data_IF_777594249983
#
_entry.id   IF_777594249983
#
_cell.length_a   1.000
_cell.length_b   1.000
_cell.length_c   1.000
_cell.angle_alpha   90.00
_cell.angle_beta   90.00
_cell.angle_gamma   90.00
#
_symmetry.space_group_name_H-M   'P 1'
#
loop_
_entity.id
_entity.type
_entity.pdbx_description
1 polymer ?
#
# COMPACT_ATOMS: atom_id res chain seq x y z
N UNK A 1 -39.17 41.39 -23.67
CA UNK A 1 -39.67 42.71 -24.70
C UNK A 1 -38.70 43.90 -24.26
N UNK A 2 -37.37 43.88 -25.24
CA UNK A 2 -38.07 44.90 -26.67
C UNK A 2 -38.43 46.20 -25.97
N UNK A 3 -38.04 47.76 -26.28
CA UNK A 3 -37.86 47.79 -27.72
C UNK A 3 -36.09 48.72 -27.52
N UNK A 4 -35.16 48.45 -28.53
CA UNK A 4 -34.30 49.27 -28.98
C UNK A 4 -34.39 50.03 -30.08
N UNK A 5 -33.94 51.52 -30.42
CA UNK A 5 -33.84 51.95 -31.55
C UNK A 5 -33.48 53.72 -31.32
N UNK A 6 -32.32 54.12 -31.66
CA UNK A 6 -31.39 53.95 -32.66
C UNK A 6 -30.94 55.55 -33.71
N UNK A 7 -30.04 55.96 -33.61
CA UNK A 7 -29.68 57.33 -33.68
C UNK A 7 -28.14 57.35 -34.68
N UNK A 8 -28.42 57.34 -36.42
CA UNK A 8 -26.58 58.21 -36.88
C UNK A 8 -26.74 59.44 -36.86
N UNK A 9 -25.99 59.90 -37.55
CA UNK A 9 -24.92 59.89 -38.42
C UNK A 9 -24.18 61.20 -38.33
N UNK A 10 -22.74 61.47 -38.70
CA UNK A 10 -21.73 60.34 -39.75
C UNK A 10 -20.54 61.59 -39.41
N UNK A 11 -19.17 60.99 -39.90
CA UNK A 11 -18.01 61.71 -40.24
C UNK A 11 -16.95 60.89 -41.01
N UNK A 12 -16.05 61.33 -42.04
CA UNK A 12 -15.11 60.18 -42.47
C UNK A 12 -14.14 60.86 -41.87
N UNK A 13 -12.99 59.45 -42.15
CA UNK A 13 -12.02 59.33 -42.91
C UNK A 13 -10.79 60.71 -42.95
N UNK A 14 -9.19 60.39 -42.84
CA UNK A 14 -8.10 60.50 -43.68
C UNK A 14 -7.03 60.09 -43.24
N UNK A 15 -6.15 60.14 -43.55
CA UNK A 15 -4.64 59.37 -43.00
C UNK A 15 -3.08 60.55 -43.35
N UNK A 16 -2.37 60.09 -42.18
CA UNK A 16 -1.35 60.63 -42.73
C UNK A 16 -0.57 61.58 -41.88
N UNK A 17 0.95 61.64 -41.34
CA UNK A 17 1.43 62.98 -40.98
C UNK A 17 2.78 62.95 -42.03
N UNK A 18 3.96 63.24 -41.26
CA UNK A 18 4.95 63.61 -40.18
C UNK A 18 4.87 64.93 -39.71
N UNK A 19 6.11 65.11 -39.66
CA UNK A 19 7.74 65.07 -38.68
C UNK A 19 8.43 65.70 -37.98
N UNK A 20 9.78 65.67 -37.56
CA UNK A 20 10.80 66.36 -37.38
C UNK A 20 10.68 66.69 -35.42
N UNK A 21 11.96 66.42 -34.81
CA UNK A 21 13.24 66.72 -34.96
C UNK A 21 13.34 64.92 -33.98
N UNK A 22 14.34 64.56 -34.27
CA UNK A 22 16.28 64.29 -34.33
C UNK A 22 16.67 65.48 -33.08
N UNK A 23 18.10 64.58 -32.69
CA UNK A 23 19.24 63.68 -32.91
C UNK A 23 19.66 62.46 -32.22
N UNK A 24 20.87 61.88 -32.64
CA UNK A 24 21.24 60.74 -31.64
C UNK A 24 22.68 60.99 -31.85
N UNK A 25 23.57 60.26 -30.48
CA UNK A 25 25.28 59.83 -31.41
C UNK A 25 25.35 59.17 -29.95
N UNK A 26 26.80 58.43 -30.03
CA UNK A 26 27.11 56.91 -29.30
C UNK A 26 28.65 57.41 -28.88
N UNK A 27 28.91 55.65 -28.84
CA UNK A 27 30.01 55.05 -28.33
C UNK A 27 30.30 55.80 -26.55
N UNK A 28 31.70 55.21 -25.88
CA UNK A 28 32.57 53.92 -26.41
C UNK A 28 32.51 53.03 -24.86
N UNK A 29 32.93 51.61 -25.60
CA UNK A 29 33.56 50.97 -24.86
C UNK A 29 34.69 51.01 -23.41
N UNK A 30 34.58 50.34 -22.59
CA UNK A 30 35.68 49.75 -21.35
C UNK A 30 35.49 49.15 -20.51
N UNK A 31 36.44 48.45 -20.22
CA UNK A 31 36.28 47.65 -19.01
C UNK A 31 37.02 48.15 -17.78
N UNK A 32 36.54 47.94 -16.76
CA UNK A 32 37.19 47.07 -14.92
C UNK A 32 36.08 46.64 -14.41
N UNK A 33 36.84 45.57 -13.37
CA UNK A 33 35.97 44.74 -12.14
C UNK A 33 35.93 45.97 -11.14
N UNK A 34 35.47 45.64 -10.53
CA UNK A 34 34.94 46.06 -9.02
C UNK A 34 34.68 44.72 -8.20
N UNK A 35 35.50 44.51 -7.43
CA UNK A 35 35.47 43.29 -5.96
C UNK A 35 34.80 43.92 -4.68
N UNK A 36 33.86 43.43 -4.09
CA UNK A 36 33.69 44.03 -2.93
C UNK A 36 34.26 42.94 -1.93
N UNK A 37 34.97 43.85 -0.79
CA UNK A 37 35.42 43.53 -0.11
C UNK A 37 35.41 43.13 1.23
N UNK A 38 34.95 42.39 2.39
CA UNK A 38 34.40 42.50 3.55
C UNK A 38 34.99 43.41 4.57
N UNK A 39 34.43 43.78 5.63
CA UNK A 39 35.40 44.79 6.58
C UNK A 39 34.70 43.99 7.83
N UNK A 40 35.90 43.52 8.25
CA UNK A 40 35.54 42.46 9.56
C UNK A 40 35.51 43.70 10.62
N UNK A 41 34.59 43.99 11.70
CA UNK A 41 34.48 44.80 13.02
C UNK A 41 34.97 44.06 14.11
N UNK A 42 35.76 43.86 14.91
CA UNK A 42 36.25 42.69 15.84
C UNK A 42 35.52 44.03 17.45
N UNK A 43 34.79 43.70 18.21
CA UNK A 43 35.09 43.72 19.14
C UNK A 43 34.71 42.48 20.48
N UNK A 44 36.09 42.81 21.39
CA UNK A 44 36.13 41.87 21.70
C UNK A 44 35.47 41.86 23.12
N UNK A 45 34.39 40.84 23.97
CA UNK A 45 34.07 40.36 24.65
C UNK A 45 34.18 39.55 25.72
N UNK A 46 34.78 39.34 27.04
CA UNK A 46 35.26 38.48 28.01
C UNK A 46 34.68 36.96 27.76
N UNK A 47 35.09 35.85 27.31
CA UNK A 47 34.57 34.98 27.45
C UNK A 47 33.65 33.65 29.11
N UNK A 48 33.11 33.93 29.12
CA UNK A 48 32.24 33.07 29.97
C UNK A 48 32.43 31.70 29.87
N UNK A 49 33.15 30.92 30.92
CA UNK A 49 33.18 29.34 29.85
C UNK A 49 32.10 28.39 30.89
N UNK A 50 30.93 28.51 30.09
CA UNK A 50 29.84 27.84 30.37
C UNK A 50 30.39 26.34 29.65
N UNK A 51 30.34 25.50 30.73
CA UNK A 51 30.48 23.96 30.58
C UNK A 51 29.81 23.57 29.59
N UNK A 52 29.68 23.04 28.16
CA UNK A 52 29.02 22.45 27.52
C UNK A 52 28.52 21.01 27.90
N UNK A 53 27.63 20.84 28.99
CA UNK A 53 27.45 19.61 29.42
C UNK A 53 26.34 19.28 28.00
N UNK A 54 26.93 18.04 27.57
CA UNK A 54 26.28 17.55 26.20
C UNK A 54 24.65 16.66 26.50
N UNK A 55 23.78 17.42 25.99
CA UNK A 55 22.70 16.51 26.30
C UNK A 55 22.56 15.87 25.09
N UNK A 56 22.36 14.36 25.70
CA UNK A 56 22.03 13.29 24.28
C UNK A 56 20.47 12.83 24.00
N UNK A 57 20.24 12.97 22.71
CA UNK A 57 18.71 12.53 23.05
C UNK A 57 17.82 13.65 22.51
N UNK A 58 17.89 13.88 21.65
CA UNK A 58 17.07 14.78 21.22
C UNK A 58 16.73 14.95 19.49
N UNK A 59 16.23 13.51 19.27
CA UNK A 59 15.99 13.00 17.97
C UNK A 59 14.14 13.64 17.51
N UNK A 60 14.21 14.75 17.18
CA UNK A 60 12.59 15.16 16.20
C UNK A 60 12.16 13.89 15.69
N UNK A 61 11.67 12.77 15.95
CA UNK A 61 11.00 12.28 15.14
C UNK A 61 9.31 12.68 15.72
N UNK A 62 8.51 12.09 14.37
CA UNK A 62 7.17 12.17 14.52
C UNK A 62 6.32 11.12 15.51
N UNK A 63 5.42 11.67 16.36
CA UNK A 63 4.81 10.58 17.13
C UNK A 63 4.68 9.17 16.24
N UNK A 64 4.54 8.82 15.66
CA UNK A 64 3.85 7.98 14.48
C UNK A 64 4.88 6.85 14.39
N UNK A 65 6.13 7.63 14.56
CA UNK A 65 7.59 6.90 14.10
C UNK A 65 8.02 5.81 15.74
N UNK A 66 7.15 5.98 16.49
CA UNK A 66 7.17 4.95 17.97
C UNK A 66 5.55 4.37 17.95
N UNK A 67 5.39 3.28 17.20
CA UNK A 67 4.57 2.23 17.03
C UNK A 67 4.01 2.12 18.30
N UNK A 68 4.91 2.00 18.87
CA UNK A 68 4.38 1.02 20.57
C UNK A 68 3.89 1.99 21.38
N UNK A 69 4.18 3.12 21.25
CA UNK A 69 3.37 4.18 22.19
C UNK A 69 2.39 4.96 21.24
N UNK A 70 2.11 5.21 20.18
CA UNK A 70 1.78 5.56 19.19
C UNK A 70 0.07 4.71 19.48
N UNK A 71 -0.30 3.82 19.95
CA UNK A 71 -1.76 3.58 19.94
C UNK A 71 -1.96 3.16 21.30
N UNK A 72 -1.16 4.01 22.55
CA UNK A 72 -1.65 2.97 23.97
C UNK A 72 -2.55 3.96 24.59
N UNK A 73 -3.13 4.28 23.80
CA UNK A 73 -4.84 5.16 24.55
C UNK A 73 -5.74 4.55 24.05
N UNK A 74 -5.61 3.99 23.02
CA UNK A 74 -6.36 2.70 22.89
C UNK A 74 -6.15 1.29 23.09
N UNK A 75 -5.65 1.28 23.95
CA UNK A 75 -5.45 -0.01 24.76
C UNK A 75 -6.48 -0.88 25.65
N UNK A 76 -6.68 -1.87 24.88
CA UNK A 76 -7.49 -2.66 26.05
C UNK A 76 -9.43 -2.11 25.58
N UNK A 77 -9.65 -1.42 24.59
CA UNK A 77 -10.65 -0.78 24.08
C UNK A 77 -11.40 -1.75 22.77
N UNK A 78 -12.76 -1.21 22.47
CA UNK A 78 -13.53 -2.31 21.59
C UNK A 78 -14.48 -1.32 20.97
N UNK A 79 -14.69 -1.91 19.80
CA UNK A 79 -16.38 -1.18 19.13
C UNK A 79 -15.97 0.10 19.19
N UNK A 80 -17.30 1.26 19.25
CA UNK A 80 -16.91 2.41 19.26
C UNK A 80 -16.44 3.37 19.44
N UNK A 81 -15.93 2.85 21.24
CA UNK A 81 -15.18 3.62 21.46
C UNK A 81 -14.02 3.24 21.33
N UNK A 82 -13.11 2.22 20.93
CA UNK A 82 -11.76 2.07 20.32
C UNK A 82 -12.18 2.65 19.17
N UNK A 83 -12.94 2.93 17.86
CA UNK A 83 -13.24 3.90 16.71
C UNK A 83 -13.23 4.65 16.90
N UNK A 84 -13.43 5.67 18.29
CA UNK A 84 -13.40 7.19 18.04
C UNK A 84 -11.91 7.74 18.53
N UNK A 85 -11.58 7.02 19.49
CA UNK A 85 -9.78 6.73 19.97
C UNK A 85 -8.67 7.02 19.02
N UNK A 86 -9.00 5.29 17.78
CA UNK A 86 -8.57 5.72 16.73
C UNK A 86 -8.55 6.74 15.64
N UNK A 87 -9.95 7.48 15.45
CA UNK A 87 -9.98 8.78 14.48
C UNK A 87 -9.06 9.86 15.43
N UNK A 88 -9.23 9.76 16.63
CA UNK A 88 -8.64 10.94 16.99
C UNK A 88 -6.99 10.52 17.51
N UNK A 89 -6.63 9.32 17.39
CA UNK A 89 -5.21 9.52 16.81
C UNK A 89 -4.55 9.55 15.35
N UNK A 90 -5.48 9.18 14.61
CA UNK A 90 -4.95 9.42 13.06
C UNK A 90 -5.67 10.24 12.68
N UNK A 91 -6.91 10.73 12.63
CA UNK A 91 -7.40 12.32 11.88
C UNK A 91 -6.49 13.28 11.84
N UNK A 92 -5.85 13.79 12.77
CA UNK A 92 -4.79 14.96 12.62
C UNK A 92 -4.12 14.77 11.70
N UNK A 93 -3.98 14.73 10.52
CA UNK A 93 -2.75 14.44 9.82
C UNK A 93 -2.72 15.34 8.57
N UNK A 94 -1.09 15.55 8.27
CA UNK A 94 -0.57 16.62 7.29
C UNK A 94 -1.04 16.26 6.01
N UNK A 95 -1.88 17.34 5.33
CA UNK A 95 -2.49 17.04 4.18
C UNK A 95 -1.62 18.06 2.86
N UNK A 96 -1.89 16.35 2.33
CA UNK A 96 -0.67 16.70 0.34
C UNK A 96 -1.18 17.36 -0.87
N UNK A 97 -0.74 18.49 -1.45
CA UNK A 97 -1.84 19.01 -2.22
C UNK A 97 -1.49 18.14 -3.55
N UNK A 98 -3.00 17.69 -4.00
CA UNK A 98 -3.51 16.96 -5.74
C UNK A 98 -2.23 16.95 -6.10
N UNK A 99 -0.85 17.80 -6.52
CA UNK A 99 0.06 17.16 -7.05
C UNK A 99 1.21 16.66 -6.23
N UNK A 100 1.39 17.05 -5.02
CA UNK A 100 2.14 16.32 -4.57
C UNK A 100 2.30 14.39 -4.35
N UNK A 101 1.04 14.23 -4.21
CA UNK A 101 -0.08 12.42 -4.05
C UNK A 101 1.02 12.06 -5.19
N UNK A 102 1.26 12.71 -6.76
CA UNK A 102 1.98 12.22 -7.59
C UNK A 102 3.52 11.67 -7.74
N UNK A 103 3.85 12.39 -6.89
CA UNK A 103 5.36 12.77 -6.45
C UNK A 103 5.66 11.46 -5.31
N UNK A 104 4.65 11.16 -4.07
CA UNK A 104 4.60 10.53 -2.90
C UNK A 104 4.28 9.14 -3.14
N UNK A 105 3.49 8.73 -4.50
CA UNK A 105 3.13 7.31 -4.36
C UNK A 105 4.26 6.72 -5.33
N UNK A 106 5.04 7.61 -6.51
CA UNK A 106 6.40 7.00 -6.65
C UNK A 106 7.27 6.23 -6.21
N UNK A 107 7.36 7.06 -4.63
CA UNK A 107 8.15 6.60 -3.39
C UNK A 107 7.12 5.28 -3.07
N UNK A 108 6.36 5.81 -2.30
CA UNK A 108 5.66 5.03 -1.22
C UNK A 108 5.04 3.26 -2.14
N UNK A 109 4.65 3.45 -3.59
CA UNK A 109 4.54 2.20 -4.36
C UNK A 109 5.74 2.06 -5.13
N UNK A 110 6.65 2.03 -5.23
CA UNK A 110 8.03 1.72 -5.98
C UNK A 110 8.32 0.43 -5.74
N UNK A 111 8.60 -0.25 -7.37
CA UNK A 111 9.18 -1.24 -7.17
C UNK A 111 10.48 -2.19 -6.85
N UNK A 112 11.65 -1.33 -6.08
CA UNK A 112 12.37 -1.67 -5.54
C UNK A 112 11.76 -0.99 -3.82
N UNK A 113 11.40 -1.97 -2.79
CA UNK A 113 11.11 -1.32 -1.45
C UNK A 113 12.42 -0.85 -1.07
N UNK A 114 13.45 -1.40 -1.13
CA UNK A 114 14.48 -1.21 -0.33
C UNK A 114 15.41 0.28 -0.66
N UNK A 115 14.88 0.42 -1.77
CA UNK A 115 15.54 1.85 -2.42
C UNK A 115 14.84 2.50 -3.30
N UNK A 116 13.14 2.79 -2.77
CA UNK A 116 12.42 3.30 -3.62
C UNK A 116 12.29 4.59 -4.31
N UNK A 117 13.61 5.54 -3.95
CA UNK A 117 14.12 6.74 -4.75
C UNK A 117 14.63 6.25 -5.97
N UNK A 118 15.71 5.52 -6.05
CA UNK A 118 16.72 4.57 -7.11
C UNK A 118 15.66 3.97 -8.01
N UNK A 119 14.50 3.12 -7.46
CA UNK A 119 13.72 2.53 -8.77
C UNK A 119 12.92 3.55 -9.75
N UNK A 120 13.33 3.08 -10.68
CA UNK A 120 12.78 3.45 -12.08
C UNK A 120 11.07 3.41 -12.43
N UNK A 121 10.58 2.42 -11.77
CA UNK A 121 9.10 1.85 -11.68
C UNK A 121 8.02 2.02 -10.21
N UNK A 122 6.76 1.62 -10.77
CA UNK A 122 6.36 1.16 -9.67
C UNK A 122 5.04 0.03 -9.55
N UNK A 123 4.37 -0.41 -8.35
CA UNK A 123 3.54 -1.63 -8.88
C UNK A 123 2.06 -1.72 -8.50
N UNK A 124 1.36 -1.41 -9.93
CA UNK A 124 0.14 -1.12 -10.02
C UNK A 124 -1.12 -1.99 -9.39
N UNK A 125 -1.67 -1.51 -8.65
CA UNK A 125 -2.55 -2.67 -7.56
C UNK A 125 -3.70 -3.48 -8.10
N UNK A 126 -4.05 -3.27 -9.17
CA UNK A 126 -4.90 -4.25 -10.01
C UNK A 126 -4.53 -5.30 -11.17
N UNK A 127 -3.33 -4.95 -11.29
CA UNK A 127 -2.74 -5.69 -12.49
C UNK A 127 -1.40 -6.39 -11.93
N UNK A 128 -0.85 -6.17 -10.84
CA UNK A 128 0.69 -6.19 -10.34
C UNK A 128 1.92 -6.25 -11.47
N UNK A 129 1.61 -5.40 -12.28
CA UNK A 129 2.48 -5.32 -13.41
C UNK A 129 3.60 -4.03 -12.52
N UNK A 130 4.63 -3.71 -12.93
CA UNK A 130 6.04 -3.33 -12.77
C UNK A 130 5.53 -2.17 -13.90
N UNK A 131 5.56 -0.86 -13.81
CA UNK A 131 5.60 0.08 -14.54
C UNK A 131 6.35 1.08 -14.57
N UNK A 132 6.73 1.82 -15.80
CA UNK A 132 7.82 3.24 -15.52
C UNK A 132 6.86 4.19 -14.30
N UNK A 133 7.32 4.73 -13.78
CA UNK A 133 7.65 5.96 -13.35
C UNK A 133 7.16 7.30 -13.99
N UNK A 134 8.03 6.95 -15.24
CA UNK A 134 7.74 7.83 -16.58
C UNK A 134 6.39 7.61 -17.21
N UNK A 135 5.49 7.04 -16.84
CA UNK A 135 4.72 6.55 -17.45
C UNK A 135 3.29 7.46 -16.56
N UNK A 136 3.00 7.91 -15.79
CA UNK A 136 2.29 8.46 -14.90
C UNK A 136 1.30 9.55 -15.56
N UNK A 137 0.16 9.28 -15.68
CA UNK A 137 -0.81 10.21 -16.08
C UNK A 137 -0.87 9.84 -17.80
N UNK A 138 -0.21 9.13 -17.93
CA UNK A 138 -0.55 8.77 -19.66
C UNK A 138 -1.59 8.13 -19.72
N UNK A 139 -1.97 8.24 -21.12
CA UNK A 139 -3.31 7.25 -21.32
C UNK A 139 -3.40 5.60 -21.80
N UNK A 140 -1.71 5.60 -22.16
CA UNK A 140 -0.99 4.11 -21.89
C UNK A 140 -0.61 3.93 -20.90
N UNK A 141 -0.45 4.47 -19.71
CA UNK A 141 0.11 4.09 -18.66
C UNK A 141 -0.87 4.10 -17.37
N UNK A 142 -0.51 4.46 -16.17
CA UNK A 142 -1.20 4.65 -15.00
C UNK A 142 -1.56 6.00 -14.20
N UNK A 143 -2.52 5.43 -13.54
CA UNK A 143 -2.97 6.92 -12.82
C UNK A 143 -2.89 6.59 -11.51
N UNK A 144 -4.05 7.37 -11.07
CA UNK A 144 -3.57 7.26 -9.09
C UNK A 144 -5.44 6.93 -9.33
N UNK A 145 -5.79 5.73 -8.85
CA UNK A 145 -6.25 4.82 -8.15
C UNK A 145 -6.78 5.57 -6.62
N UNK A 146 -8.02 5.64 -6.67
CA UNK A 146 -8.99 6.45 -4.67
C UNK A 146 -9.97 5.22 -4.95
N UNK A 147 -8.65 4.18 -3.83
CA UNK A 147 -9.51 2.81 -3.21
C UNK A 147 -10.82 3.54 -2.79
N UNK A 148 -11.15 4.20 -1.99
CA UNK A 148 -12.40 4.73 -1.49
C UNK A 148 -12.69 6.09 -2.49
N UNK A 149 -13.41 5.99 -4.20
CA UNK A 149 -13.77 6.80 -4.78
C UNK A 149 -14.01 7.91 -4.71
N UNK A 150 -13.97 8.58 -5.43
CA UNK A 150 -13.64 10.71 -5.19
C UNK A 150 -15.59 10.95 -5.73
N UNK A 151 -16.24 9.72 -6.19
CA UNK A 151 -17.96 9.99 -6.48
C UNK A 151 -18.55 9.67 -5.36
N UNK A 152 -18.04 9.21 -4.18
CA UNK A 152 -18.73 9.36 -2.76
C UNK A 152 -18.35 10.57 -1.87
N UNK A 153 -18.33 11.85 -2.54
CA UNK A 153 -18.24 13.00 -1.92
C UNK A 153 -16.50 13.31 -1.60
N UNK A 154 -15.58 12.73 -1.76
CA UNK A 154 -14.12 12.46 -1.66
C UNK A 154 -13.91 13.60 -2.69
N UNK A 155 -14.06 14.81 -2.66
CA UNK A 155 -14.00 16.25 -3.77
C UNK A 155 -13.39 17.35 -3.73
N UNK A 156 -12.35 17.27 -1.62
CA UNK A 156 -11.74 18.41 -1.41
C UNK A 156 -11.35 17.70 0.17
N UNK A 157 -10.81 18.68 0.67
CA UNK A 157 -9.89 18.69 1.66
C UNK A 157 -8.57 17.52 2.25
N UNK A 158 -8.52 17.04 3.14
CA UNK A 158 -7.65 15.87 3.55
C UNK A 158 -8.08 14.56 2.41
N UNK A 159 -9.34 14.28 2.86
CA UNK A 159 -9.72 12.70 2.28
C UNK A 159 -9.61 12.70 0.77
N UNK A 160 -9.19 13.59 -0.39
CA UNK A 160 -9.17 14.11 -1.36
C UNK A 160 -7.58 13.42 -1.96
N UNK A 161 -6.68 13.82 -1.02
CA UNK A 161 -5.06 14.03 -0.84
C UNK A 161 -4.68 12.45 -0.09
N UNK A 162 -5.64 11.83 0.80
CA UNK A 162 -5.08 10.65 1.48
C UNK A 162 -3.80 9.76 0.72
N UNK A 163 -3.46 9.44 1.48
CA UNK A 163 -2.00 8.41 0.75
C UNK A 163 -2.22 6.85 1.23
N UNK A 164 -2.98 6.81 2.20
CA UNK A 164 -3.57 5.42 2.35
C UNK A 164 -4.69 5.17 1.78
N UNK A 165 -5.08 6.26 1.24
CA UNK A 165 -6.59 5.41 -0.02
C UNK A 165 -5.93 6.04 -1.62
N UNK A 166 -5.18 5.77 -1.84
CA UNK A 166 -4.02 6.42 -3.09
C UNK A 166 -3.18 5.12 -3.85
N UNK A 167 -3.52 4.58 -4.82
CA UNK A 167 -2.35 3.48 -5.08
C UNK A 167 -2.57 3.48 -6.48
N UNK A 168 -1.31 3.49 -7.12
CA UNK A 168 -0.92 3.88 -8.83
C UNK A 168 -1.92 2.13 -9.23
N UNK A 169 -2.69 2.59 -10.62
CA UNK A 169 -3.34 1.60 -10.97
C UNK A 169 -3.31 2.06 -12.85
N UNK A 170 -3.31 0.76 -13.77
CA UNK A 170 -3.23 0.85 -14.97
C UNK A 170 -4.94 1.49 -15.10
N UNK A 171 -5.01 2.60 -16.34
CA UNK A 171 -5.89 3.71 -16.80
C UNK A 171 -7.20 3.06 -16.95
N UNK A 172 -7.20 1.59 -17.94
CA UNK A 172 -7.96 0.79 -18.70
C UNK A 172 -9.26 0.28 -17.23
N UNK A 173 -7.91 -0.54 -16.61
CA UNK A 173 -8.48 -1.21 -15.38
C UNK A 173 -9.27 -0.52 -14.22
N UNK A 174 -8.60 0.75 -13.79
CA UNK A 174 -8.97 1.58 -12.83
C UNK A 174 -10.50 1.91 -13.51
N UNK A 175 -10.32 2.42 -14.73
CA UNK A 175 -11.85 3.18 -15.49
C UNK A 175 -12.73 1.83 -15.40
N UNK A 176 -12.03 0.75 -15.68
CA UNK A 176 -13.04 -0.76 -15.38
C UNK A 176 -13.65 -0.99 -14.27
N UNK A 177 -12.63 -0.88 -12.96
CA UNK A 177 -13.01 -0.54 -11.95
C UNK A 177 -14.22 0.37 -11.38
N UNK A 178 -13.82 1.60 -12.03
CA UNK A 178 -15.02 2.77 -11.76
C UNK A 178 -15.16 3.52 -10.01
N UNK A 179 -16.47 2.81 -9.96
CA UNK A 179 -16.70 3.02 -8.62
C UNK A 179 -17.64 2.17 -7.88
N UNK A 180 -17.41 0.90 -8.45
CA UNK A 180 -18.16 -0.38 -7.94
C UNK A 180 -17.28 -0.84 -6.22
N UNK A 181 -18.25 -1.13 -5.72
CA UNK A 181 -18.16 -1.51 -4.34
C UNK A 181 -16.96 -2.92 -4.56
N UNK A 182 -16.23 -2.96 -3.39
CA UNK A 182 -15.17 -4.28 -3.05
C UNK A 182 -16.04 -5.40 -2.27
N UNK A 183 -15.42 -6.76 -2.93
CA UNK A 183 -16.39 -7.79 -2.68
C UNK A 183 -16.31 -8.63 -3.79
N UNK A 184 -16.63 -9.98 -3.55
CA UNK A 184 -16.73 -10.95 -4.59
C UNK A 184 -17.76 -11.32 -5.29
N UNK A 185 -17.83 -11.64 -6.55
CA UNK A 185 -18.53 -11.98 -7.34
C UNK A 185 -19.85 -13.01 -6.44
N UNK A 186 -20.91 -12.82 -6.59
CA UNK A 186 -21.84 -14.44 -5.83
C UNK A 186 -21.12 -15.57 -6.81
N UNK A 187 -21.50 -17.09 -6.28
CA UNK A 187 -20.80 -18.25 -6.75
C UNK A 187 -21.95 -18.59 -8.07
N UNK A 188 -21.61 -18.53 -9.36
CA UNK A 188 -22.46 -19.42 -10.28
C UNK A 188 -22.88 -17.62 -10.40
N UNK A 189 -22.74 -16.77 -10.52
CA UNK A 189 -23.22 -15.91 -11.08
C UNK A 189 -22.80 -15.55 -12.63
N UNK A 190 -23.79 -15.59 -13.79
CA UNK A 190 -23.28 -15.11 -15.02
C UNK A 190 -22.74 -13.89 -15.84
N UNK A 191 -22.80 -13.00 -14.86
CA UNK A 191 -22.94 -12.05 -14.55
C UNK A 191 -21.35 -10.75 -14.30
N UNK A 192 -20.27 -12.05 -13.52
CA UNK A 192 -19.22 -11.78 -13.36
C UNK A 192 -18.11 -12.17 -14.65
N UNK A 193 -17.25 -11.32 -14.57
CA UNK A 193 -16.01 -11.32 -15.50
C UNK A 193 -14.62 -11.56 -14.56
N UNK A 194 -13.99 -12.38 -15.16
CA UNK A 194 -12.33 -12.75 -14.49
C UNK A 194 -11.62 -13.22 -15.99
N UNK A 195 -10.70 -12.30 -15.75
CA UNK A 195 -10.23 -11.21 -15.45
C UNK A 195 -10.71 -9.96 -15.38
N UNK A 196 -11.10 -9.20 -14.73
CA UNK A 196 -12.24 -7.97 -14.28
C UNK A 196 -11.70 -7.18 -15.68
N UNK A 197 -10.51 -6.95 -16.51
CA UNK A 197 -10.45 -5.89 -17.46
C UNK A 197 -8.69 -7.00 -18.29
N UNK A 198 -8.78 -6.59 -19.42
CA UNK A 198 -8.15 -7.35 -20.19
C UNK A 198 -6.29 -7.49 -19.57
N UNK A 199 -6.13 -5.79 -18.49
CA UNK A 199 -4.57 -5.36 -18.27
C UNK A 199 -4.73 -5.71 -16.92
N UNK A 200 -5.89 -6.47 -16.24
CA UNK A 200 -5.88 -6.90 -14.79
C UNK A 200 -4.80 -8.26 -14.57
N UNK A 201 -5.04 -8.07 -13.49
CA UNK A 201 -4.53 -9.80 -12.37
C UNK A 201 -5.00 -10.93 -13.28
N UNK A 202 -5.00 -11.86 -13.37
CA UNK A 202 -6.00 -13.09 -14.21
C UNK A 202 -7.06 -13.39 -13.40
N UNK A 203 -7.06 -13.15 -11.70
CA UNK A 203 -7.96 -13.24 -10.85
C UNK A 203 -8.86 -12.33 -9.88
N UNK A 204 -8.77 -11.03 -10.73
CA UNK A 204 -9.65 -10.42 -10.35
C UNK A 204 -10.56 -10.28 -11.08
N UNK A 205 -12.08 -9.64 -10.19
CA UNK A 205 -13.28 -10.58 -10.56
C UNK A 205 -14.36 -9.01 -10.80
N UNK A 206 -14.97 -8.95 -11.47
CA UNK A 206 -16.09 -7.67 -11.71
C UNK A 206 -17.60 -8.14 -12.36
N UNK A 207 -18.26 -7.54 -11.92
CA UNK A 207 -20.06 -7.77 -12.26
C UNK A 207 -20.13 -6.05 -12.35
N UNK A 208 -21.20 -5.67 -12.78
CA UNK A 208 -22.03 -4.05 -12.62
C UNK A 208 -21.93 -3.46 -11.10
N UNK A 209 -21.75 -4.18 -10.16
CA UNK A 209 -21.55 -3.31 -8.50
C UNK A 209 -20.63 -4.16 -7.89
N UNK A 210 -20.13 -4.66 -8.43
CA UNK A 210 -18.47 -5.30 -7.10
C UNK A 210 -17.96 -5.52 -8.06
N UNK A 211 -16.72 -5.70 -7.36
CA UNK A 211 -15.28 -5.80 -7.83
C UNK A 211 -13.95 -6.24 -6.82
N UNK A 212 -13.57 -7.82 -7.20
CA UNK A 212 -12.92 -8.41 -6.39
C UNK A 212 -11.50 -8.01 -7.19
N UNK A 213 -10.60 -7.24 -6.06
CA UNK A 213 -9.10 -6.96 -6.48
C UNK A 213 -8.28 -8.70 -6.41
N UNK A 214 -7.20 -8.73 -7.39
CA UNK A 214 -6.28 -9.95 -7.01
C UNK A 214 -5.75 -10.16 -5.73
N UNK A 215 -6.19 -11.26 -5.20
CA UNK A 215 -5.92 -11.93 -3.91
C UNK A 215 -4.70 -11.13 -3.45
N UNK A 216 -3.60 -11.20 -3.89
CA UNK A 216 -2.29 -10.41 -3.30
C UNK A 216 -2.45 -9.26 -3.06
N UNK A 217 -3.51 -8.65 -2.40
CA UNK A 217 -3.79 -7.36 -1.88
C UNK A 217 -5.08 -6.89 -1.46
N UNK A 218 -6.02 -8.18 -1.17
CA UNK A 218 -7.09 -7.51 -0.71
C UNK A 218 -7.13 -7.65 0.57
N UNK A 219 -5.93 -7.86 1.37
CA UNK A 219 -6.15 -7.27 2.88
C UNK A 219 -5.17 -5.71 2.77
N UNK A 220 -4.59 -5.23 2.03
CA UNK A 220 -3.75 -3.60 1.34
C UNK A 220 -5.22 -3.22 1.00
N UNK A 221 -6.02 -3.73 1.05
CA UNK A 221 -7.50 -2.68 0.42
C UNK A 221 -8.41 -3.18 1.58
N UNK A 222 -8.60 -3.46 1.78
CA UNK A 222 -9.65 -3.82 3.62
C UNK A 222 -9.44 -3.11 4.75
N UNK A 223 -7.81 -3.06 4.88
CA UNK A 223 -7.06 -2.07 5.85
C UNK A 223 -6.88 -0.48 5.28
N UNK A 224 -7.38 -0.25 4.28
CA UNK A 224 -6.88 0.84 3.48
C UNK A 224 -8.79 1.23 3.85
N UNK A 225 -9.19 0.71 3.45
CA UNK A 225 -10.81 1.00 3.82
C UNK A 225 -11.36 1.25 5.24
N UNK A 226 -10.95 -0.04 5.77
CA UNK A 226 -11.32 0.04 7.38
C UNK A 226 -10.57 1.74 7.76
N UNK A 227 -9.19 1.73 7.21
CA UNK A 227 -8.81 3.10 8.08
C UNK A 227 -9.79 4.41 7.00
N UNK A 228 -10.10 4.87 5.87
CA UNK A 228 -11.06 5.63 5.60
C UNK A 228 -11.69 5.73 6.57
N UNK A 229 -13.16 4.44 6.62
CA UNK A 229 -14.55 4.33 7.43
C UNK A 229 -14.02 4.88 9.17
N UNK A 230 -12.52 4.69 9.61
CA UNK A 230 -12.49 5.56 11.21
C UNK A 230 -11.86 6.62 10.39
N UNK A 231 -10.86 7.00 10.11
CA UNK A 231 -10.28 8.39 10.15
C UNK A 231 -11.02 9.57 9.43
N UNK A 232 -12.43 9.34 8.42
CA UNK A 232 -13.08 10.16 8.15
C UNK A 232 -14.60 9.53 8.33
N UNK A 233 -14.87 8.76 9.56
CA UNK A 233 -16.10 8.27 10.27
C UNK A 233 -16.97 9.09 11.02
N UNK A 234 -16.74 10.35 11.22
CA UNK A 234 -17.20 11.12 11.86
C UNK A 234 -16.66 12.62 11.83
N UNK A 235 -17.32 13.73 11.56
CA UNK A 235 -18.11 14.99 11.27
C UNK A 235 -16.60 15.62 11.42
N UNK A 236 -16.35 15.96 9.79
CA UNK A 236 -15.33 17.06 9.01
C UNK A 236 -15.35 18.38 9.30
N UNK A 237 -14.13 18.67 9.91
CA UNK A 237 -14.07 20.49 10.09
C UNK A 237 -14.63 21.31 8.40
N UNK A 238 -14.34 20.48 7.68
CA UNK A 238 -14.57 20.87 6.39
C UNK A 238 -16.05 20.77 5.86
N UNK A 239 -16.68 20.01 6.35
CA UNK A 239 -18.32 19.35 6.09
C UNK A 239 -18.07 18.44 4.76
N UNK A 240 -16.89 17.88 4.81
CA UNK A 240 -16.59 16.31 3.77
C UNK A 240 -18.17 15.58 4.49
N UNK A 241 -18.14 14.35 3.93
CA UNK A 241 -19.18 13.43 4.54
C UNK A 241 -18.60 12.16 5.30
N UNK A 242 -19.28 12.17 6.12
CA UNK A 242 -18.71 10.41 6.91
C UNK A 242 -18.96 9.53 6.28
N UNK A 243 -17.65 8.64 6.67
CA UNK A 243 -17.56 7.21 5.47
C UNK A 243 -17.70 5.94 6.30
N UNK A 244 -18.69 5.21 5.74
CA UNK A 244 -18.66 3.79 6.72
C UNK A 244 -19.01 2.43 5.57
N UNK A 245 -18.35 1.52 6.75
CA UNK A 245 -18.28 0.12 5.98
C UNK A 245 -19.95 -0.22 6.30
N UNK A 246 -20.41 -1.62 5.20
CA UNK A 246 -21.31 -1.49 5.03
C UNK A 246 -21.50 -2.80 4.54
N UNK A 247 -22.48 -4.30 4.31
CA UNK A 247 -22.61 -5.47 3.99
C UNK A 247 -23.84 -5.19 2.82
N UNK A 248 -24.44 -4.45 2.79
CA UNK A 248 -25.42 -3.42 1.91
C UNK A 248 -25.17 -1.92 0.76
N UNK A 249 -23.95 -1.58 1.26
CA UNK A 249 -23.28 -0.48 0.57
C UNK A 249 -24.44 0.41 -0.53
N UNK A 250 -24.25 1.90 -0.11
CA UNK A 250 -24.78 2.88 -0.98
C UNK A 250 -23.83 4.12 -1.20
N UNK A 251 -23.77 4.38 -2.53
CA UNK A 251 -23.23 5.81 -3.17
C UNK A 251 -23.77 7.19 -1.79
N UNK A 252 -25.11 6.54 -1.89
CA UNK A 252 -25.83 8.08 -1.13
C UNK A 252 -25.76 8.05 0.04
N UNK A 253 -25.65 7.12 0.42
CA UNK A 253 -25.27 7.09 2.13
C UNK A 253 -23.74 7.28 2.43
N UNK A 254 -22.71 7.03 1.65
CA UNK A 254 -21.62 7.09 1.13
C UNK A 254 -20.91 5.62 2.16
N UNK A 255 -21.35 4.34 1.62
CA UNK A 255 -20.88 3.47 2.47
C UNK A 255 -20.04 2.36 0.82
N UNK A 256 -19.16 2.27 1.77
CA UNK A 256 -17.93 1.55 0.57
C UNK A 256 -17.68 -0.31 1.21
N UNK A 257 -17.95 -1.32 0.17
CA UNK A 257 -17.36 -2.66 0.85
C UNK A 257 -18.01 -3.48 1.26
N UNK A 258 -18.40 -4.40 1.12
CA UNK A 258 -19.14 -5.65 1.59
C UNK A 258 -17.93 -5.90 3.24
N UNK A 259 -18.73 -5.16 4.55
CA UNK A 259 -18.16 -4.74 5.35
C UNK A 259 -17.34 -6.85 5.80
N UNK A 260 -18.51 -7.83 5.93
CA UNK A 260 -18.07 -9.35 5.94
C UNK A 260 -16.55 -9.92 5.20
N UNK A 261 -16.90 -9.58 3.88
CA UNK A 261 -15.54 -10.00 2.91
C UNK A 261 -14.15 -8.84 2.67
N UNK A 262 -14.52 -7.57 3.75
CA UNK A 262 -13.35 -6.67 4.13
C UNK A 262 -12.73 -7.40 5.31
N UNK A 263 -13.35 -7.56 6.21
CA UNK A 263 -12.95 -8.50 7.54
C UNK A 263 -12.45 -9.86 7.14
N UNK A 264 -13.01 -10.70 6.17
CA UNK A 264 -12.49 -11.98 5.78
C UNK A 264 -10.88 -11.67 5.02
N UNK A 265 -11.26 -10.63 3.73
CA UNK A 265 -9.90 -10.43 3.36
C UNK A 265 -8.34 -9.53 4.51
N UNK A 266 -9.50 -9.15 5.47
CA UNK A 266 -7.77 -8.94 6.08
C UNK A 266 -6.73 -9.90 7.09
N UNK A 267 -8.19 -11.17 7.31
CA UNK A 267 -7.27 -12.11 8.48
C UNK A 267 -6.64 -13.24 7.07
N UNK A 268 -7.39 -13.26 6.11
CA UNK A 268 -6.45 -14.04 4.80
C UNK A 268 -4.95 -13.68 3.92
N UNK A 269 -5.28 -12.07 4.33
CA UNK A 269 -4.08 -11.51 3.63
C UNK A 269 -3.41 -10.41 4.32
N UNK A 270 -3.23 -10.61 5.21
CA UNK A 270 -2.44 -9.86 6.65
C UNK A 270 -1.18 -8.80 6.14
N UNK A 271 -1.00 -8.05 7.10
CA UNK A 271 -0.05 -6.97 6.47
C UNK A 271 1.45 -7.10 5.77
N UNK A 272 1.51 -6.93 4.82
CA UNK A 272 2.81 -7.48 3.45
C UNK A 272 3.89 -6.66 4.33
N UNK A 273 5.06 -7.03 4.13
CA UNK A 273 6.54 -6.41 4.32
C UNK A 273 6.55 -4.87 3.64
N UNK A 274 5.67 -5.01 2.56
CA UNK A 274 5.36 -3.61 1.50
C UNK A 274 4.67 -2.66 1.98
N UNK A 275 3.25 -2.96 2.81
CA UNK A 275 2.24 -2.43 3.53
C UNK A 275 2.97 -1.96 4.71
N UNK A 276 3.91 -2.33 5.21
CA UNK A 276 3.96 -2.00 6.85
C UNK A 276 5.81 -0.75 6.09
N UNK A 277 6.54 -1.16 5.13
CA UNK A 277 7.30 -0.37 4.70
C UNK A 277 6.47 1.15 4.28
N UNK A 278 5.36 0.95 3.57
CA UNK A 278 4.68 2.04 2.95
C UNK A 278 4.19 2.73 4.11
N UNK A 279 3.19 2.31 5.04
CA UNK A 279 3.12 2.92 6.32
C UNK A 279 3.64 3.77 7.26
N UNK A 280 4.86 2.91 7.30
CA UNK A 280 6.44 3.88 7.97
C UNK A 280 6.76 5.24 7.22
N UNK A 281 6.31 4.95 5.52
CA UNK A 281 7.24 6.23 4.99
C UNK A 281 5.42 7.39 4.57
N UNK A 282 4.83 6.85 4.74
CA UNK A 282 3.65 7.92 4.87
C UNK A 282 3.64 8.54 6.29
N UNK A 283 4.09 8.22 7.47
CA UNK A 283 4.46 8.50 8.75
C UNK A 283 5.42 9.62 8.68
N UNK A 284 6.57 8.83 8.14
CA UNK A 284 8.19 9.81 8.60
C UNK A 284 8.36 10.82 7.38
N UNK A 285 7.45 10.62 6.35
CA UNK A 285 7.92 11.24 4.91
C UNK A 285 6.39 12.54 4.68
N UNK A 286 5.50 12.07 4.73
CA UNK A 286 4.14 12.79 4.17
C UNK A 286 2.83 13.43 4.85
N UNK A 287 2.45 12.17 6.18
CA UNK A 287 1.38 12.80 6.37
C UNK A 287 1.41 12.48 8.03
N UNK A 288 2.34 12.16 8.60
CA UNK A 288 2.76 12.02 9.99
C UNK A 288 1.24 10.95 11.56
N UNK A 289 1.02 10.47 10.30
CA UNK A 289 -0.24 9.87 10.73
C UNK A 289 0.16 8.15 10.19
N UNK A 290 -0.67 7.22 10.84
CA UNK A 290 -0.54 5.50 10.03
C UNK A 290 -1.94 4.90 9.83
N UNK A 291 -1.98 4.41 9.23
CA UNK A 291 -3.04 3.27 9.12
C UNK A 291 -2.78 2.31 10.18
N UNK A 292 -3.70 2.49 11.14
CA UNK A 292 -3.76 1.51 12.48
C UNK A 292 -3.96 0.00 12.20
N UNK A 293 -5.18 -0.42 10.70
CA UNK A 293 -4.69 -2.00 10.47
C UNK A 293 -4.03 -2.41 10.13
N UNK A 294 -2.97 -1.69 9.70
CA UNK A 294 -1.33 -2.68 9.11
C UNK A 294 -0.52 -2.86 10.15
N UNK A 295 -0.60 -1.83 11.29
CA UNK A 295 0.24 -2.15 12.61
C UNK A 295 -0.44 -2.84 13.66
N UNK A 296 -1.72 -2.96 13.64
CA UNK A 296 -2.55 -3.92 14.48
C UNK A 296 -3.80 -3.99 13.66
N UNK A 297 -3.78 -5.00 12.70
CA UNK A 297 -4.64 -6.20 11.89
C UNK A 297 -5.54 -6.31 12.84
N UNK A 298 -5.64 -6.93 13.96
CA UNK A 298 -6.93 -7.57 14.87
C UNK A 298 -7.60 -5.94 15.50
N UNK A 299 -7.47 -4.94 15.34
CA UNK A 299 -8.56 -3.99 15.23
C UNK A 299 -9.76 -4.13 14.63
N UNK A 300 -9.61 -4.34 13.07
CA UNK A 300 -10.75 -4.78 11.98
C UNK A 300 -11.81 -5.84 13.22
N UNK A 301 -11.44 -6.87 14.00
CA UNK A 301 -12.32 -7.50 14.59
C UNK A 301 -12.76 -6.99 15.93
N UNK A 302 -11.87 -6.32 16.77
CA UNK A 302 -12.33 -5.45 17.81
C UNK A 302 -13.40 -4.48 17.59
N UNK A 303 -13.64 -3.77 16.16
CA UNK A 303 -13.97 -2.58 15.93
C UNK A 303 -15.68 -3.65 14.90
N UNK A 304 -15.62 -4.66 14.19
CA UNK A 304 -16.87 -5.13 13.93
C UNK A 304 -17.51 -6.70 14.06
N UNK A 305 -16.21 -7.19 14.27
CA UNK A 305 -16.55 -9.08 13.98
C UNK A 305 -17.53 -8.50 15.79
N UNK A 306 -19.00 -8.96 15.74
CA UNK A 306 -19.90 -8.76 16.83
C UNK A 306 -19.60 -10.68 16.92
N UNK A 307 -20.12 -11.28 18.15
CA UNK A 307 -20.44 -12.15 18.79
C UNK A 307 -21.07 -12.96 18.41
N UNK A 308 -20.99 -13.07 16.40
CA UNK A 308 -22.03 -14.17 16.59
C UNK A 308 -21.46 -15.38 16.18
N UNK A 309 -21.95 -15.98 17.40
CA UNK A 309 -21.99 -17.53 17.92
C UNK A 309 -22.38 -18.32 17.06
N UNK A 310 -21.36 -18.26 15.82
CA UNK A 310 -21.54 -19.56 14.87
C UNK A 310 -21.16 -21.31 14.92
N UNK A 311 -22.04 -21.62 15.62
CA UNK A 311 -21.93 -23.16 16.43
C UNK A 311 -21.83 -24.13 14.85
N UNK A 312 -21.13 -23.75 14.00
CA UNK A 312 -21.10 -25.15 12.56
C UNK A 312 -19.89 -25.83 12.50
N UNK A 313 -19.53 -26.57 12.71
CA UNK A 313 -18.42 -27.52 12.17
C UNK A 313 -17.78 -26.85 11.51
N UNK A 314 -16.31 -26.82 11.59
CA UNK A 314 -15.04 -26.59 10.70
C UNK A 314 -14.57 -27.82 10.37
N UNK A 315 -15.10 -27.45 8.57
CA UNK A 315 -13.88 -28.06 7.70
C UNK A 315 -12.59 -27.15 8.04
N UNK A 316 -11.26 -27.81 8.39
CA UNK A 316 -10.31 -27.03 9.35
C UNK A 316 -10.03 -26.09 8.48
N UNK A 317 -10.03 -24.40 9.04
CA UNK A 317 -9.36 -23.72 8.16
C UNK A 317 -7.89 -23.83 8.41
N UNK A 318 -7.23 -22.96 7.46
CA UNK A 318 -5.63 -23.27 7.19
C UNK A 318 -4.45 -22.24 7.96
N UNK A 319 -4.86 -22.92 9.81
CA UNK A 319 -3.95 -23.10 10.50
C UNK A 319 -2.48 -22.11 10.62
N UNK A 320 -2.05 -22.23 9.05
CA UNK A 320 -0.47 -21.42 8.64
C UNK A 320 -0.52 -21.29 7.45
N UNK A 321 -0.25 -20.19 6.84
CA UNK A 321 -0.13 -20.24 5.20
C UNK A 321 1.49 -19.71 4.76
N UNK A 322 1.72 -19.60 3.84
CA UNK A 322 3.06 -18.95 2.91
C UNK A 322 2.78 -17.83 2.81
N UNK A 323 3.04 -16.22 3.35
CA UNK A 323 2.44 -15.36 3.54
C UNK A 323 3.60 -14.38 2.05
N UNK A 324 4.52 -14.37 2.09
CA UNK A 324 5.17 -13.92 0.95
C UNK A 324 6.55 -14.76 1.05
N UNK A 325 6.97 -14.70 -0.48
CA UNK A 325 8.20 -15.53 -0.59
C UNK A 325 8.95 -14.86 -2.02
N UNK A 326 10.26 -14.41 -1.40
CA UNK A 326 10.94 -13.16 -2.24
C UNK A 326 11.94 -14.22 -2.42
N UNK A 327 12.28 -14.80 -3.92
CA UNK A 327 12.88 -15.91 -4.46
C UNK A 327 14.08 -15.64 -5.47
N UNK A 328 14.15 -14.40 -6.33
CA UNK A 328 14.95 -13.67 -7.18
C UNK A 328 14.68 -12.41 -7.09
N UNK A 329 15.98 -11.37 -7.31
CA UNK A 329 16.23 -10.44 -6.65
C UNK A 329 17.48 -9.69 -8.04
N UNK A 330 17.59 -8.55 -8.61
CA UNK A 330 18.01 -8.16 -10.03
C UNK A 330 19.51 -7.73 -9.32
N UNK A 331 20.22 -8.49 -8.98
CA UNK A 331 21.71 -8.54 -8.71
C UNK A 331 22.33 -10.10 -8.40
N UNK A 332 23.05 -9.82 -6.85
CA UNK A 332 23.36 -11.10 -6.51
C UNK A 332 22.38 -11.41 -5.49
N UNK A 333 22.26 -12.61 -4.92
CA UNK A 333 21.46 -13.46 -4.23
C UNK A 333 21.78 -12.74 -2.54
N UNK A 334 20.54 -11.84 -2.56
CA UNK A 334 20.41 -11.04 -1.04
C UNK A 334 18.99 -10.79 -1.01
N UNK A 335 18.62 -10.69 0.70
CA UNK A 335 17.44 -10.13 0.83
C UNK A 335 16.02 -11.37 0.32
N UNK A 336 16.52 -12.61 0.35
CA UNK A 336 15.67 -13.68 -0.71
C UNK A 336 15.02 -14.18 0.73
N UNK A 337 13.65 -14.16 0.94
CA UNK A 337 12.94 -14.63 2.09
C UNK A 337 11.92 -15.13 2.05
N UNK A 338 10.80 -15.60 3.27
CA UNK A 338 9.67 -16.20 3.38
C UNK A 338 9.05 -16.06 4.62
N UNK A 339 7.97 -15.45 4.24
CA UNK A 339 6.75 -15.18 5.81
C UNK A 339 5.64 -16.23 5.42
N UNK A 340 5.59 -16.37 6.84
CA UNK A 340 4.36 -17.92 7.37
C UNK A 340 3.75 -17.19 8.30
N UNK A 341 2.41 -17.23 7.63
CA UNK A 341 1.45 -16.41 8.62
C UNK A 341 1.24 -17.92 9.58
N UNK A 342 0.77 -17.91 11.05
CA UNK A 342 0.30 -18.98 11.98
C UNK A 342 -0.34 -18.56 12.31
N UNK A 343 -1.61 -19.27 12.73
CA UNK A 343 -2.64 -18.84 14.04
C UNK A 343 -2.25 -18.94 15.33
N UNK A 344 -2.24 -17.99 16.28
CA UNK A 344 -1.84 -17.76 17.28
C UNK A 344 -2.52 -19.35 18.52
N UNK A 345 -3.53 -20.21 17.61
CA UNK A 345 -4.10 -21.21 17.68
C UNK A 345 -3.44 -22.52 17.82
N UNK A 346 -1.92 -22.41 17.16
CA UNK A 346 -1.62 -23.43 16.25
C UNK A 346 -0.04 -23.48 16.66
N UNK A 347 0.31 -24.97 16.86
CA UNK A 347 1.40 -25.06 17.07
C UNK A 347 2.97 -24.73 16.14
N UNK A 348 3.50 -23.94 16.19
CA UNK A 348 4.30 -23.77 15.35
C UNK A 348 5.51 -24.95 15.24
N UNK A 349 6.00 -25.40 16.69
CA UNK A 349 6.89 -26.80 16.68
C UNK A 349 6.81 -27.89 15.60
N UNK A 350 5.38 -27.94 15.49
CA UNK A 350 5.04 -28.87 13.92
C UNK A 350 4.91 -28.54 12.49
N UNK A 351 5.30 -27.42 12.48
CA UNK A 351 5.07 -26.51 11.26
C UNK A 351 6.59 -26.90 10.75
N UNK A 352 6.86 -27.08 9.71
CA UNK A 352 8.22 -26.89 8.61
C UNK A 352 7.92 -26.35 6.98
N UNK A 353 9.14 -25.93 6.67
CA UNK A 353 9.25 -25.07 5.10
C UNK A 353 10.33 -26.37 5.05
N UNK A 354 9.58 -27.17 3.74
CA UNK A 354 10.85 -27.83 2.57
C UNK A 354 11.03 -27.51 1.83
N UNK A 355 11.96 -26.87 1.01
CA UNK A 355 12.58 -26.07 0.27
C UNK A 355 13.19 -27.17 -1.12
N UNK A 356 12.31 -27.13 -2.34
CA UNK A 356 12.54 -28.38 -3.49
C UNK A 356 13.15 -27.90 -4.63
N UNK A 357 14.56 -28.77 -5.01
CA UNK A 357 14.92 -27.92 -6.42
C UNK A 357 14.25 -28.72 -7.32
N UNK A 358 13.88 -27.92 -8.23
CA UNK A 358 12.87 -28.41 -9.06
C UNK A 358 13.55 -29.42 -10.39
N UNK A 359 14.71 -28.89 -10.72
CA UNK A 359 15.48 -29.80 -11.72
C UNK A 359 15.40 -30.91 -11.51
N UNK A 360 15.83 -31.71 -9.84
CA UNK A 360 15.46 -33.13 -9.19
C UNK A 360 14.33 -33.49 -9.11
N UNK A 361 13.62 -32.31 -8.46
CA UNK A 361 12.04 -32.70 -8.13
C UNK A 361 12.23 -33.10 -6.43
N UNK A 362 13.57 -32.92 -5.67
CA UNK A 362 13.30 -33.27 -4.30
C UNK A 362 13.89 -32.14 -3.60
N UNK A 363 13.50 -32.11 -2.22
CA UNK A 363 13.95 -31.19 -1.26
C UNK A 363 15.57 -31.18 -0.95
N UNK A 364 15.57 -30.37 -0.82
CA UNK A 364 17.34 -29.96 -1.08
C UNK A 364 17.90 -29.35 0.68
N UNK A 365 16.58 -28.62 1.34
CA UNK A 365 16.62 -28.33 2.72
C UNK A 365 15.02 -28.47 3.26
N UNK A 366 14.79 -28.65 4.70
CA UNK A 366 13.59 -28.34 5.36
C UNK A 366 14.38 -27.68 6.75
N UNK A 367 13.70 -26.30 7.00
CA UNK A 367 13.18 -26.30 8.15
C UNK A 367 12.42 -25.99 9.33
N UNK A 368 12.64 -25.74 10.32
CA UNK A 368 11.49 -25.89 11.25
C UNK A 368 11.31 -24.71 11.99
N UNK A 369 9.59 -24.15 12.18
CA UNK A 369 9.53 -23.14 12.59
C UNK A 369 9.71 -22.42 13.89
N UNK A 370 9.63 -23.31 14.47
CA UNK A 370 10.59 -23.38 16.33
C UNK A 370 12.11 -23.45 16.03
N UNK A 371 12.85 -23.47 14.93
CA UNK A 371 13.89 -22.71 15.08
C UNK A 371 14.62 -21.40 15.33
N UNK A 372 14.66 -20.54 16.00
CA UNK A 372 14.32 -19.12 16.19
C UNK A 372 15.89 -18.86 15.89
N UNK A 373 16.70 -19.82 15.46
CA UNK A 373 17.90 -18.88 14.43
C UNK A 373 17.72 -18.97 13.19
N UNK A 374 16.68 -18.83 12.22
CA UNK A 374 16.45 -19.18 11.09
C UNK A 374 14.86 -18.10 11.02
N UNK A 375 14.00 -18.65 11.68
CA UNK A 375 13.05 -17.67 11.80
C UNK A 375 12.75 -16.74 12.96
N UNK A 376 12.10 -15.79 12.31
CA UNK A 376 11.78 -14.47 13.97
C UNK A 376 10.21 -14.31 13.61
N UNK A 377 9.80 -14.03 14.43
CA UNK A 377 8.69 -13.73 14.81
C UNK A 377 8.66 -12.17 14.50
N UNK A 378 7.90 -11.36 13.57
CA UNK A 378 8.32 -10.35 12.55
C UNK A 378 6.96 -9.41 12.77
N UNK A 379 5.73 -10.11 13.25
CA UNK A 379 4.55 -9.46 13.38
C UNK A 379 3.58 -10.57 15.00
N UNK A 380 3.09 -9.65 15.67
CA UNK A 380 2.18 -10.62 16.95
C UNK A 380 1.14 -9.87 17.17
N UNK A 381 -0.02 -9.97 16.22
CA UNK A 381 -1.39 -9.87 16.40
C UNK A 381 -2.09 -10.77 17.12
N UNK A 382 -3.26 -10.50 17.47
CA UNK A 382 -4.39 -10.94 18.45
C UNK A 382 -4.68 -12.69 18.14
N UNK A 383 -5.17 -12.73 16.43
CA UNK A 383 -5.14 -14.03 16.28
C UNK A 383 -4.27 -15.18 15.33
N UNK A 384 -2.97 -13.99 15.15
CA UNK A 384 -1.98 -14.90 14.44
C UNK A 384 -0.66 -14.43 14.90
N UNK A 385 0.33 -14.84 14.46
CA UNK A 385 2.04 -14.87 14.58
C UNK A 385 2.43 -14.62 12.93
N UNK A 386 3.55 -13.62 12.78
CA UNK A 386 4.30 -13.48 10.99
C UNK A 386 5.32 -13.86 11.88
N UNK A 387 6.13 -15.38 10.92
CA UNK A 387 7.14 -15.97 11.16
C UNK A 387 8.01 -15.73 9.75
N UNK A 388 8.87 -14.57 9.26
CA UNK A 388 9.69 -14.24 8.18
C UNK A 388 11.36 -15.09 8.85
N UNK A 389 11.60 -16.06 7.81
CA UNK A 389 12.62 -16.60 7.70
C UNK A 389 13.75 -15.60 6.70
N UNK A 390 14.94 -15.22 6.53
CA UNK A 390 15.80 -14.66 5.38
C UNK A 390 16.42 -15.88 5.05
N UNK A 391 16.76 -16.60 3.86
CA UNK A 391 16.70 -17.84 3.63
C UNK A 391 17.35 -17.48 2.09
N UNK A 392 18.60 -18.25 1.55
CA UNK A 392 18.81 -18.57 0.42
C UNK A 392 18.29 -19.62 -0.13
N UNK A 393 17.24 -19.35 -1.28
CA UNK A 393 16.38 -20.26 -2.31
C UNK A 393 17.35 -20.44 -3.61
N UNK A 394 17.04 -21.24 -4.14
CA UNK A 394 17.74 -21.50 -5.48
C UNK A 394 17.00 -20.56 -6.50
N UNK A 395 17.82 -20.01 -7.31
CA UNK A 395 17.90 -19.72 -8.76
C UNK A 395 17.72 -20.68 -9.64
N UNK A 396 16.97 -21.04 -10.95
CA UNK A 396 16.62 -21.99 -11.29
C UNK A 396 15.35 -22.09 -12.15
N UNK A 397 15.48 -23.28 -13.27
CA UNK A 397 14.34 -22.98 -14.59
C UNK A 397 12.89 -23.46 -13.85
N UNK A 398 12.88 -24.48 -12.80
CA UNK A 398 11.62 -24.12 -11.50
C UNK A 398 11.92 -24.53 -10.27
N UNK A 399 11.40 -23.87 -9.36
CA UNK A 399 11.75 -24.10 -8.11
C UNK A 399 10.65 -24.14 -6.78
N UNK A 400 10.60 -24.39 -5.61
CA UNK A 400 9.23 -24.99 -5.02
C UNK A 400 9.32 -24.46 -3.45
N UNK A 401 8.68 -24.15 -3.20
CA UNK A 401 8.57 -24.21 -1.09
C UNK A 401 7.32 -24.78 -0.97
N UNK A 402 7.29 -25.71 0.43
CA UNK A 402 6.14 -26.44 0.70
C UNK A 402 6.06 -25.89 2.26
N UNK A 403 5.26 -25.72 2.39
CA UNK A 403 4.37 -25.60 4.16
C UNK A 403 3.88 -27.02 4.46
N UNK A 404 4.43 -27.77 5.77
CA UNK A 404 3.86 -28.80 6.35
C UNK A 404 3.62 -28.85 7.61
N UNK A 405 3.14 -29.59 8.04
CA UNK A 405 2.79 -30.28 9.13
C UNK A 405 2.65 -31.63 9.85
N UNK A 406 3.59 -31.62 10.80
CA UNK A 406 3.80 -32.75 11.52
C UNK A 406 2.39 -33.11 11.93
N UNK A 407 1.39 -34.52 11.68
CA UNK A 407 0.76 -35.07 12.68
C UNK A 407 1.49 -36.34 14.17
N UNK A 408 0.15 -36.43 14.92
CA UNK A 408 0.22 -37.45 15.47
C UNK A 408 0.11 -38.91 15.60
N UNK A 409 -0.19 -39.16 14.21
CA UNK A 409 -0.28 -40.43 14.20
C UNK A 409 1.31 -40.69 12.99
N UNK A 410 1.88 -39.94 13.02
CA UNK A 410 3.20 -39.82 12.63
C UNK A 410 3.41 -39.52 10.78
N UNK A 411 2.00 -38.89 10.69
CA UNK A 411 2.11 -38.55 8.95
C UNK A 411 2.50 -36.77 8.86
N UNK A 412 2.72 -36.41 7.69
CA UNK A 412 3.30 -35.13 7.17
C UNK A 412 2.11 -34.42 6.42
N UNK A 413 1.22 -33.52 6.40
CA UNK A 413 0.43 -32.64 5.95
C UNK A 413 1.02 -31.80 4.75
N UNK A 414 0.66 -31.69 3.60
CA UNK A 414 0.98 -30.36 2.84
C UNK A 414 0.17 -29.56 3.56
N UNK A 415 0.22 -28.61 3.88
CA UNK A 415 -0.38 -27.34 4.08
C UNK A 415 -0.80 -26.19 2.83
N UNK A 416 0.62 -26.18 2.07
CA UNK A 416 0.67 -25.46 0.79
C UNK A 416 1.63 -25.81 0.31
N UNK A 417 1.82 -26.07 -1.47
CA UNK A 417 2.93 -25.70 -2.15
C UNK A 417 3.07 -24.78 -3.34
N UNK A 418 3.99 -24.02 -3.04
CA UNK A 418 4.22 -22.89 -4.13
C UNK A 418 5.43 -23.39 -5.28
N UNK A 419 4.93 -23.14 -6.56
CA UNK A 419 5.89 -23.08 -7.27
C UNK A 419 6.52 -21.99 -8.31
N UNK A 420 7.35 -21.91 -8.46
CA UNK A 420 8.51 -20.69 -8.80
C UNK A 420 9.20 -20.63 -10.13
N UNK A 421 9.60 -19.45 -10.53
CA UNK A 421 10.06 -19.69 -12.45
C UNK A 421 9.52 -20.67 -13.15
N UNK A 422 8.69 -21.90 -13.20
CA UNK A 422 8.54 -23.13 -13.54
C UNK A 422 7.73 -23.71 -13.08
N UNK A 423 6.84 -24.99 -13.44
CA UNK A 423 6.29 -26.28 -12.82
C UNK A 423 7.63 -26.68 -12.38
N UNK A 424 7.28 -27.29 -10.80
CA UNK A 424 7.77 -28.13 -10.09
C UNK A 424 7.45 -29.63 -10.21
N UNK A 425 7.87 -30.51 -10.98
CA UNK A 425 7.66 -32.15 -10.31
C UNK A 425 8.18 -32.49 -9.57
N UNK A 426 7.62 -33.21 -8.22
CA UNK A 426 7.73 -32.92 -6.33
C UNK A 426 7.59 -34.70 -6.95
N UNK A 427 9.15 -35.38 -6.66
CA UNK A 427 9.26 -36.79 -6.50
C UNK A 427 9.88 -37.36 -5.69
N UNK A 428 9.56 -36.37 -4.29
CA UNK A 428 10.13 -36.91 -2.82
C UNK A 428 9.06 -36.27 -1.45
N UNK A 429 8.90 -36.89 -0.31
CA UNK A 429 8.27 -36.20 0.55
C UNK A 429 8.76 -34.96 0.91
N UNK A 430 8.27 -34.38 1.39
CA UNK A 430 6.44 -34.65 1.93
C UNK A 430 5.47 -34.13 0.79
N UNK A 431 6.06 -33.44 -0.49
CA UNK A 431 4.56 -32.79 -1.09
C UNK A 431 4.86 -34.22 -2.44
N UNK A 432 4.95 -35.34 -2.56
CA UNK A 432 5.00 -36.01 -3.64
C UNK A 432 3.44 -36.33 -3.55
N UNK A 433 3.17 -36.15 -5.08
CA UNK A 433 1.58 -36.49 -5.76
C UNK A 433 0.99 -34.87 -5.80
N UNK A 434 1.32 -34.09 -5.26
CA UNK A 434 1.17 -32.82 -4.86
C UNK A 434 0.76 -31.92 -6.20
N UNK A 435 -0.46 -31.81 -6.70
CA UNK A 435 -0.26 -30.76 -8.21
C UNK A 435 -0.52 -29.23 -7.51
N UNK A 436 0.94 -28.74 -8.11
CA UNK A 436 1.65 -27.20 -7.67
C UNK A 436 0.14 -26.07 -8.00
N UNK A 437 -0.13 -25.37 -7.45
CA UNK A 437 -0.15 -23.84 -7.94
C UNK A 437 1.03 -23.67 -8.69
N UNK A 438 0.74 -22.50 -10.05
CA UNK A 438 1.44 -22.41 -11.03
C UNK A 438 1.28 -20.61 -10.44
N UNK A 439 2.62 -20.17 -10.09
CA UNK A 439 2.31 -18.17 -9.93
C UNK A 439 3.88 -17.68 -10.76
N UNK A 440 4.01 -16.94 -11.31
CA UNK A 440 4.84 -16.23 -12.39
C UNK A 440 4.72 -14.38 -11.90
N UNK A 441 5.53 -14.29 -10.65
CA UNK A 441 6.29 -12.99 -10.56
C UNK A 441 6.98 -12.83 -11.76
N UNK A 442 6.96 -11.77 -12.47
CA UNK A 442 7.90 -11.19 -13.22
C UNK A 442 9.15 -10.09 -12.40
N UNK A 443 8.83 -10.45 -11.25
CA UNK A 443 9.68 -9.40 -9.80
C UNK A 443 10.51 -10.42 -9.00
N UNK A 444 10.40 -11.70 -8.95
CA UNK A 444 10.79 -12.15 -7.98
C UNK A 444 10.26 -12.80 -6.59
N UNK A 445 8.81 -12.13 -6.76
CA UNK A 445 8.17 -12.27 -5.19
C UNK A 445 7.06 -12.51 -6.18
N UNK A 446 6.55 -13.57 -4.64
CA UNK A 446 5.08 -13.81 -4.25
C UNK A 446 4.43 -13.33 -3.65
N UNK A 447 3.22 -12.85 -3.10
CA UNK A 447 2.58 -12.51 -2.15
C UNK A 447 1.53 -13.67 -2.46
#
# INVERSE_FOLDING_TARGET
MTISVLSLAVGLSSKLGPPNNWWLRYFIFSRRSLTFGIIALYLFGPKLTGEAYGDPYLSFGFPCEDVSHYYTSADHMEGEDLKKELNSIISPHHSLSYKQVWEAIKVLDAADDDNPEASSDVVEIYSLRIVSKMSAGKPEGWNREHLWPRSYGLTKGPSLTDLHNIRPADVNVNSSRGNKYYGECLANSNDCMKPANKEAAYDTETNKMRWAPPSQVRGDIARALMYMAVCYGFDQSDGSPNLHLSDSPSMENREMGLLSTLLEWNELDPPSRTEQLRNNRVCQLYQHNRNPFVDHPEYANLLWKQDIAFSQTMDSPLMAWINELHYNNRGKDKNEFVEIVVESSADATRLKLALYNGTTGKVYRTLSLADKSVFHVTHVGSSFLIYTAFVQLQNGPSNGVALVSDKDDGHVQVIQFISYQGVVKVISEPATETKSGYWYSGNGRII
#
